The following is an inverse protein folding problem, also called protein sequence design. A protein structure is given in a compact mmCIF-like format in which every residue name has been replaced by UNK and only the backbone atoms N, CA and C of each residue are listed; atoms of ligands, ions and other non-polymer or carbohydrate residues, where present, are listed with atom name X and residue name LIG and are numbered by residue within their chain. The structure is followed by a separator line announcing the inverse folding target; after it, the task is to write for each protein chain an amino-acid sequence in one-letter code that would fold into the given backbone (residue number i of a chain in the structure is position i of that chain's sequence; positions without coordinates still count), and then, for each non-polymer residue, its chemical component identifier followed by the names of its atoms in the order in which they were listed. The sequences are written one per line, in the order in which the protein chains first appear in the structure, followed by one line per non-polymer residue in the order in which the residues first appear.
data_IF_543246997765
#
_entry.id   IF_543246997765
#
_cell.length_a   1.000
_cell.length_b   1.000
_cell.length_c   1.000
_cell.angle_alpha   90.00
_cell.angle_beta   90.00
_cell.angle_gamma   90.00
#
_symmetry.space_group_name_H-M   'P 1'
#
loop_
_entity.id
_entity.type
_entity.pdbx_description
1 polymer ?
#
# COMPACT_ATOMS: atom_id res chain seq x y z
N UNK A 1 21.83 42.44 -18.83
CA UNK A 1 20.63 43.53 -18.52
C UNK A 1 19.49 42.74 -18.91
N UNK A 2 19.12 42.23 -20.21
CA UNK A 2 18.07 41.65 -20.90
C UNK A 2 17.62 40.24 -19.69
N UNK A 3 18.21 39.70 -19.11
CA UNK A 3 18.19 38.57 -18.18
C UNK A 3 17.78 38.58 -16.95
N UNK A 4 18.61 40.11 -16.65
CA UNK A 4 18.10 40.55 -14.98
C UNK A 4 16.74 41.35 -14.97
N UNK A 5 16.46 42.11 -15.87
CA UNK A 5 15.10 42.04 -16.37
C UNK A 5 13.60 41.08 -16.29
N UNK A 6 14.52 40.53 -16.83
CA UNK A 6 13.65 39.02 -16.95
C UNK A 6 13.21 38.33 -15.57
N UNK A 7 14.28 37.91 -14.91
CA UNK A 7 14.04 37.36 -13.47
C UNK A 7 13.11 38.57 -12.41
N UNK A 8 14.12 39.83 -12.63
CA UNK A 8 12.98 41.14 -11.76
C UNK A 8 11.19 41.10 -12.59
N UNK A 9 10.79 40.72 -13.37
CA UNK A 9 9.53 40.90 -13.99
C UNK A 9 9.11 39.03 -13.31
N UNK A 10 9.80 38.17 -13.35
CA UNK A 10 9.01 36.74 -12.85
C UNK A 10 9.01 36.91 -11.25
N UNK A 11 9.57 37.98 -10.35
CA UNK A 11 9.40 37.93 -9.37
C UNK A 11 8.59 38.60 -8.88
N UNK A 12 8.56 39.46 -9.60
CA UNK A 12 7.27 40.53 -9.52
C UNK A 12 5.66 39.99 -9.91
N UNK A 13 5.69 38.95 -10.76
CA UNK A 13 4.42 38.63 -11.27
C UNK A 13 4.11 37.87 -10.00
N UNK A 14 5.19 37.01 -8.96
CA UNK A 14 4.65 35.92 -8.39
C UNK A 14 4.30 36.72 -7.34
N UNK A 15 5.40 37.87 -6.80
CA UNK A 15 4.14 38.56 -5.78
C UNK A 15 2.57 38.87 -5.97
N UNK A 16 2.52 39.55 -6.59
CA UNK A 16 1.15 40.18 -6.99
C UNK A 16 0.18 38.55 -7.35
N UNK A 17 0.41 37.69 -7.74
CA UNK A 17 -0.31 36.55 -7.46
C UNK A 17 -0.86 35.60 -6.20
N UNK A 18 0.32 36.24 -4.98
CA UNK A 18 -0.62 35.79 -3.73
C UNK A 18 -1.63 36.41 -3.40
N UNK A 19 -1.86 37.90 -3.65
CA UNK A 19 -2.92 38.39 -2.96
C UNK A 19 -4.18 38.61 -3.47
N UNK A 20 -4.01 38.49 -5.53
CA UNK A 20 -5.02 38.13 -6.22
C UNK A 20 -5.84 36.82 -5.92
N UNK A 21 -4.56 35.47 -5.23
CA UNK A 21 -5.35 34.24 -4.98
C UNK A 21 -6.11 34.44 -3.84
N UNK A 22 -6.05 34.98 -3.18
CA UNK A 22 -6.48 35.55 -1.37
C UNK A 22 -7.68 36.44 -1.47
N UNK A 23 -7.42 37.14 -2.61
CA UNK A 23 -9.10 38.05 -3.02
C UNK A 23 -9.69 37.14 -3.47
N UNK A 24 -9.61 36.48 -4.72
CA UNK A 24 -10.18 35.50 -4.77
C UNK A 24 -11.05 34.55 -4.23
N UNK A 25 -10.20 34.13 -3.26
CA UNK A 25 -10.64 33.19 -1.97
C UNK A 25 -11.63 33.86 -1.29
N UNK A 26 -11.53 35.30 -0.91
CA UNK A 26 -12.39 35.78 -0.21
C UNK A 26 -13.84 35.61 -0.94
N UNK A 27 -13.63 36.60 -1.98
CA UNK A 27 -14.72 36.88 -3.19
C UNK A 27 -15.82 35.59 -3.11
N UNK A 28 -14.77 34.06 -3.22
CA UNK A 28 -15.69 33.21 -3.68
C UNK A 28 -16.65 32.05 -2.03
N UNK A 29 -16.10 32.58 -0.88
CA UNK A 29 -16.44 32.40 0.32
C UNK A 29 -15.64 31.41 0.90
N UNK A 30 -14.36 31.35 0.18
CA UNK A 30 -13.19 30.33 0.74
C UNK A 30 -12.78 31.26 1.94
N UNK A 31 -13.35 31.54 3.18
CA UNK A 31 -12.70 32.72 3.95
C UNK A 31 -11.87 31.94 4.81
N UNK A 32 -11.74 30.16 4.83
CA UNK A 32 -10.52 29.67 5.48
C UNK A 32 -9.28 29.74 4.73
N UNK A 33 -9.33 29.50 3.07
CA UNK A 33 -8.32 29.40 2.42
C UNK A 33 -7.92 31.22 2.46
N UNK A 34 -8.35 31.98 2.58
CA UNK A 34 -7.96 33.19 2.54
C UNK A 34 -7.58 34.08 3.46
N UNK A 35 -7.52 33.42 4.79
CA UNK A 35 -7.63 33.73 6.60
C UNK A 35 -6.13 32.65 6.20
N UNK A 36 -5.66 31.59 6.00
CA UNK A 36 -4.69 31.07 5.72
C UNK A 36 -3.48 31.47 4.74
N UNK A 37 -3.75 31.98 3.64
CA UNK A 37 -2.34 32.90 2.67
C UNK A 37 -2.12 33.92 3.66
N UNK A 38 -3.21 34.98 3.93
CA UNK A 38 -2.95 35.69 4.52
C UNK A 38 -2.03 35.84 6.09
N UNK A 39 -2.44 34.78 7.14
CA UNK A 39 -2.07 34.43 8.33
C UNK A 39 -0.68 34.11 7.42
N UNK A 40 -0.07 33.08 6.78
CA UNK A 40 0.96 32.76 6.23
C UNK A 40 1.95 33.76 5.76
N UNK A 41 1.54 34.72 4.92
CA UNK A 41 2.63 35.35 4.75
C UNK A 41 2.58 36.67 5.42
N UNK A 42 1.67 37.16 6.40
CA UNK A 42 2.16 37.82 7.84
C UNK A 42 3.13 37.77 8.53
N UNK A 43 2.75 35.97 8.86
CA UNK A 43 3.83 35.50 9.73
C UNK A 43 5.20 35.64 9.00
N UNK A 44 5.31 35.58 7.69
CA UNK A 44 6.81 35.20 7.55
C UNK A 44 7.32 37.27 7.52
N UNK A 45 6.45 38.05 7.50
CA UNK A 45 6.79 39.42 7.42
C UNK A 45 5.64 40.61 7.57
N UNK A 46 5.17 40.93 8.70
CA UNK A 46 4.05 41.76 8.79
C UNK A 46 4.06 43.09 8.44
N UNK A 47 5.43 44.01 8.42
CA UNK A 47 5.45 45.18 7.87
C UNK A 47 6.01 45.48 6.82
N UNK A 48 6.48 43.90 5.29
CA UNK A 48 6.62 44.30 4.49
C UNK A 48 5.10 45.36 3.66
N UNK A 49 6.03 45.93 2.82
CA UNK A 49 5.09 47.15 1.79
C UNK A 49 3.72 45.86 1.19
N UNK A 50 4.68 44.79 0.31
CA UNK A 50 4.15 44.10 -0.16
C UNK A 50 2.61 43.45 0.85
N UNK A 51 2.98 43.34 1.76
CA UNK A 51 1.70 42.70 2.75
C UNK A 51 0.63 43.19 3.22
N UNK A 52 0.99 44.49 3.08
CA UNK A 52 -0.25 45.28 3.90
C UNK A 52 -1.85 45.09 3.76
N UNK A 53 -1.67 44.52 1.84
CA UNK A 53 -2.93 44.42 1.34
C UNK A 53 -3.74 42.63 1.89
N UNK A 54 -3.12 41.93 2.26
CA UNK A 54 -2.60 40.81 3.18
C UNK A 54 -3.31 41.14 4.78
N UNK A 55 -2.88 42.36 5.27
CA UNK A 55 -3.91 42.65 6.53
C UNK A 55 -5.23 42.95 6.26
N UNK A 56 -5.69 43.66 5.37
CA UNK A 56 -7.39 43.93 4.75
C UNK A 56 -7.60 42.65 4.43
N UNK A 57 -7.09 41.87 3.69
CA UNK A 57 -8.01 40.38 3.52
C UNK A 57 -8.35 39.86 4.93
N UNK A 58 -7.38 39.49 5.39
CA UNK A 58 -7.15 38.85 6.59
C UNK A 58 -8.46 39.31 7.95
N UNK A 59 -8.39 40.49 7.89
CA UNK A 59 -9.54 41.49 8.79
C UNK A 59 -10.77 40.98 8.12
N UNK A 60 -10.62 41.22 6.76
CA UNK A 60 -12.13 41.08 6.13
C UNK A 60 -13.01 39.01 5.90
N UNK A 61 -11.87 38.96 5.81
CA UNK A 61 -11.58 37.26 5.98
C UNK A 61 -12.14 36.59 7.04
N UNK A 62 -11.87 37.45 8.45
CA UNK A 62 -12.13 36.86 9.54
C UNK A 62 -13.30 37.82 9.95
N UNK A 63 -13.59 38.73 9.83
CA UNK A 63 -15.28 39.48 10.06
C UNK A 63 -16.31 38.51 9.24
N UNK A 64 -15.78 38.02 7.86
CA UNK A 64 -17.20 37.16 7.05
C UNK A 64 -17.37 35.98 7.85
N UNK A 65 -16.16 34.85 7.93
CA UNK A 65 -16.26 33.58 8.65
C UNK A 65 -16.87 33.75 9.89
N UNK A 66 -16.40 34.14 10.36
CA UNK A 66 -17.35 34.71 12.06
C UNK A 66 -18.71 34.68 11.94
N UNK A 67 -19.07 35.81 11.16
CA UNK A 67 -20.17 35.97 10.76
C UNK A 67 -21.25 34.79 10.94
N UNK A 68 -20.52 34.03 9.38
CA UNK A 68 -21.74 32.85 8.71
C UNK A 68 -21.11 31.75 9.52
N UNK A 69 -19.98 31.58 10.90
CA UNK A 69 -20.27 30.10 11.22
C UNK A 69 -20.90 30.55 12.52
N UNK A 70 -20.87 31.83 13.17
CA UNK A 70 -22.15 32.00 13.90
C UNK A 70 -23.45 32.09 13.32
N UNK A 71 -24.08 32.21 12.39
CA UNK A 71 -25.47 32.17 11.57
C UNK A 71 -25.82 30.84 11.53
N UNK A 72 -24.55 29.93 11.50
CA UNK A 72 -24.66 28.70 11.37
C UNK A 72 -25.46 27.19 12.47
N UNK A 73 -24.36 28.04 13.27
CA UNK A 73 -24.31 27.65 14.74
C UNK A 73 -25.61 27.73 15.13
N UNK A 74 -26.44 29.10 15.28
CA UNK A 74 -27.30 29.70 15.66
C UNK A 74 -28.50 28.64 14.93
N UNK A 75 -28.16 28.62 13.57
CA UNK A 75 -28.86 27.69 12.66
C UNK A 75 -29.67 26.22 13.37
N UNK A 76 -28.38 25.61 13.74
CA UNK A 76 -28.27 24.32 13.83
C UNK A 76 -28.53 24.03 15.30
N UNK A 77 -28.55 24.92 16.61
CA UNK A 77 -29.16 25.68 18.07
C UNK A 77 -30.33 25.45 17.83
N UNK A 78 -31.07 26.11 16.79
CA UNK A 78 -32.35 26.62 17.03
C UNK A 78 -33.62 25.40 16.30
N UNK A 79 -32.77 24.29 14.98
CA UNK A 79 -33.01 23.07 15.01
C UNK A 79 -33.37 22.04 16.00
N UNK A 80 -32.51 22.10 17.00
CA UNK A 80 -32.99 20.97 18.47
C UNK A 80 -31.99 19.78 18.09
N UNK A 81 -31.66 19.38 16.93
CA UNK A 81 -31.12 17.81 16.61
C UNK A 81 -29.99 17.96 16.91
N UNK A 82 -29.90 16.44 18.28
CA UNK A 82 -28.40 16.35 19.19
C UNK A 82 -27.57 15.68 18.22
N UNK A 83 -28.16 15.30 16.33
CA UNK A 83 -26.78 15.02 15.49
C UNK A 83 -26.20 15.95 14.98
N UNK A 84 -26.64 17.29 15.46
CA UNK A 84 -25.96 18.87 14.85
C UNK A 84 -24.69 18.92 15.80
N UNK A 85 -24.67 18.00 17.11
CA UNK A 85 -23.92 18.54 18.46
C UNK A 85 -22.35 18.58 18.21
N UNK A 86 -21.95 17.40 17.33
CA UNK A 86 -20.55 17.79 16.75
C UNK A 86 -20.46 18.83 15.75
N UNK A 87 -21.43 18.83 15.03
CA UNK A 87 -20.65 19.55 13.88
C UNK A 87 -20.57 21.32 14.84
N UNK A 88 -21.20 21.62 15.82
CA UNK A 88 -21.78 22.98 16.44
C UNK A 88 -20.39 22.67 17.74
N UNK A 89 -20.32 21.44 18.01
CA UNK A 89 -18.51 21.82 18.67
C UNK A 89 -17.37 22.11 17.74
N UNK A 90 -17.45 21.29 16.68
CA UNK A 90 -15.89 21.85 15.79
C UNK A 90 -16.56 22.80 15.39
N UNK A 91 -17.64 23.60 14.85
CA UNK A 91 -17.51 24.90 14.52
C UNK A 91 -16.86 25.77 15.99
N UNK A 92 -16.97 25.69 16.93
CA UNK A 92 -16.28 26.54 18.04
C UNK A 92 -15.49 26.35 18.51
N UNK A 93 -14.65 25.01 18.17
CA UNK A 93 -13.38 24.92 18.26
C UNK A 93 -12.65 25.42 17.43
N UNK A 94 -12.96 25.74 15.59
CA UNK A 94 -12.28 26.25 14.53
C UNK A 94 -12.44 27.91 14.95
N UNK A 95 -13.55 28.26 15.57
CA UNK A 95 -13.53 29.44 15.59
C UNK A 95 -12.33 29.94 17.02
N UNK A 96 -12.45 29.16 17.63
CA UNK A 96 -11.30 29.73 19.01
C UNK A 96 -9.80 29.55 17.86
N UNK A 97 -9.57 28.74 17.07
CA UNK A 97 -8.06 28.08 16.59
C UNK A 97 -8.17 29.41 15.70
N UNK A 98 -9.04 30.05 14.83
CA UNK A 98 -8.82 31.10 13.96
C UNK A 98 -8.32 31.69 15.00
N UNK A 99 -8.82 32.50 16.01
CA UNK A 99 -8.73 33.49 17.04
C UNK A 99 -7.09 33.75 17.24
N UNK A 100 -6.91 32.32 17.78
CA UNK A 100 -5.27 31.94 18.55
C UNK A 100 -4.58 31.99 17.44
N UNK A 101 -4.63 32.09 16.16
CA UNK A 101 -3.70 32.45 15.02
C UNK A 101 -3.37 33.30 14.82
N UNK A 102 -4.60 34.25 14.75
CA UNK A 102 -4.75 35.81 14.54
C UNK A 102 -3.50 36.78 15.86
N UNK A 103 -3.80 36.02 16.94
CA UNK A 103 -3.60 36.48 18.05
C UNK A 103 -1.76 37.06 18.15
N UNK A 104 -0.83 36.35 17.69
CA UNK A 104 0.29 36.36 17.65
C UNK A 104 0.87 37.16 16.86
N UNK A 105 0.15 38.24 15.81
CA UNK A 105 0.62 38.68 14.46
C UNK A 105 0.08 40.11 14.94
N UNK A 106 -0.70 40.18 15.73
CA UNK A 106 -0.87 41.73 16.67
C UNK A 106 -0.11 42.17 17.10
N UNK A 107 0.04 44.00 16.75
CA UNK A 107 -1.16 44.76 15.89
C UNK A 107 -0.34 44.77 14.55
N UNK A 108 -1.64 44.63 14.05
CA UNK A 108 -1.11 44.77 12.62
C UNK A 108 -1.70 46.07 12.01
N UNK A 109 -0.70 47.10 11.59
CA UNK A 109 -0.68 48.56 10.99
C UNK A 109 -1.12 48.56 9.30
N UNK A 110 -1.71 49.08 8.92
CA UNK A 110 -2.40 49.63 7.51
C UNK A 110 -2.20 50.79 7.43
N UNK A 111 -1.38 50.81 6.80
CA UNK A 111 -0.55 52.30 6.51
C UNK A 111 -1.74 53.07 5.53
N UNK A 112 -2.33 52.36 4.28
CA UNK A 112 -3.21 53.59 3.92
C UNK A 112 -4.09 54.38 4.50
N UNK A 113 -4.83 53.46 5.70
CA UNK A 113 -5.90 53.70 6.34
C UNK A 113 -5.50 54.45 7.57
N UNK A 114 -3.75 54.47 7.95
CA UNK A 114 -3.67 54.89 9.76
C UNK A 114 -4.28 54.30 10.96
N UNK A 115 -4.34 53.02 10.45
CA UNK A 115 -4.89 52.50 11.56
C UNK A 115 -4.22 50.66 11.99
N UNK A 116 -4.93 50.28 12.93
CA UNK A 116 -4.55 49.03 12.98
C UNK A 116 -5.88 48.48 12.55
N UNK A 117 -5.56 46.89 12.12
CA UNK A 117 -6.53 46.19 12.09
C UNK A 117 -7.51 45.61 13.44
N UNK A 118 -8.70 45.77 12.59
CA UNK A 118 -9.47 45.36 14.26
C UNK A 118 -9.83 43.83 14.06
N UNK A 119 -9.75 42.99 15.32
CA UNK A 119 -10.17 41.31 15.41
C UNK A 119 -11.25 41.36 16.54
N UNK A 120 -12.50 41.40 16.30
CA UNK A 120 -13.65 41.28 17.52
C UNK A 120 -13.65 39.81 18.20
N UNK A 121 -12.60 39.28 18.95
CA UNK A 121 -12.34 38.21 19.57
C UNK A 121 -13.45 37.98 20.50
N UNK A 122 -13.99 36.97 20.30
CA UNK A 122 -14.87 36.43 21.44
C UNK A 122 -14.54 35.19 22.25
N UNK A 123 -14.62 34.95 23.11
CA UNK A 123 -13.97 33.72 24.25
C UNK A 123 -15.50 32.43 23.76
N UNK A 124 -15.34 31.84 23.60
CA UNK A 124 -15.81 30.25 23.23
C UNK A 124 -15.55 29.10 24.01
N UNK A 125 -14.27 29.55 25.06
CA UNK A 125 -14.38 28.20 26.16
C UNK A 125 -15.75 27.56 26.84
N UNK A 126 -16.43 28.36 27.22
CA UNK A 126 -17.64 27.82 27.74
C UNK A 126 -18.28 27.67 26.46
N UNK A 127 -18.84 27.32 25.79
CA UNK A 127 -19.81 27.63 24.49
C UNK A 127 -19.04 25.55 24.19
N UNK A 128 -18.07 25.87 23.63
CA UNK A 128 -16.80 24.73 23.93
C UNK A 128 -17.29 23.75 25.09
N UNK A 129 -16.87 24.04 26.08
CA UNK A 129 -17.49 22.83 26.73
C UNK A 129 -18.52 22.77 27.57
N UNK A 130 -19.59 23.84 26.84
CA UNK A 130 -20.87 22.85 27.17
C UNK A 130 -21.38 21.57 26.24
N UNK A 131 -21.09 22.18 25.02
CA UNK A 131 -21.34 21.36 23.51
C UNK A 131 -20.44 20.07 23.32
N UNK A 132 -19.18 20.30 24.24
CA UNK A 132 -18.70 19.09 24.61
C UNK A 132 -19.24 17.55 25.47
N UNK A 133 -19.71 18.34 27.03
CA UNK A 133 -20.55 17.76 27.92
C UNK A 133 -22.22 17.30 27.42
N UNK A 134 -23.19 18.09 26.74
CA UNK A 134 -23.86 18.01 25.75
C UNK A 134 -23.63 16.70 24.54
N UNK A 135 -22.96 16.59 24.03
CA UNK A 135 -22.12 15.75 22.89
C UNK A 135 -21.61 14.47 23.86
N UNK A 136 -20.80 14.80 24.43
CA UNK A 136 -20.22 13.69 25.41
C UNK A 136 -21.58 12.28 25.68
N UNK A 137 -22.48 13.19 26.22
CA UNK A 137 -23.81 12.32 26.95
C UNK A 137 -24.67 11.83 26.05
N UNK A 138 -25.10 12.64 24.88
CA UNK A 138 -25.55 12.02 23.37
C UNK A 138 -24.91 10.87 23.04
N UNK A 139 -23.39 10.63 22.51
CA UNK A 139 -22.85 10.27 22.19
C UNK A 139 -22.67 8.44 23.11
N UNK A 140 -22.36 8.84 24.06
CA UNK A 140 -22.44 8.10 25.19
C UNK A 140 -24.05 7.27 25.54
N UNK A 141 -24.79 7.81 25.30
CA UNK A 141 -26.42 7.16 25.83
C UNK A 141 -26.55 6.50 23.84
N UNK A 142 -26.19 6.85 22.94
CA UNK A 142 -26.77 6.33 21.99
C UNK A 142 -25.76 5.26 21.72
N UNK A 143 -24.50 4.96 21.90
CA UNK A 143 -24.04 4.34 22.29
C UNK A 143 -24.75 2.63 22.45
N UNK A 144 -25.37 3.00 23.97
CA UNK A 144 -26.06 2.36 24.77
C UNK A 144 -27.21 2.12 24.34
N UNK A 145 -27.84 2.34 23.93
CA UNK A 145 -29.05 2.23 22.97
C UNK A 145 -28.48 1.17 22.07
N UNK A 146 -27.99 1.83 21.44
CA UNK A 146 -27.30 0.68 20.17
C UNK A 146 -26.92 -0.52 20.89
N UNK A 147 -25.83 -0.71 21.65
CA UNK A 147 -25.67 -1.69 22.34
C UNK A 147 -27.01 -2.94 23.01
N UNK A 148 -27.87 -2.41 23.40
CA UNK A 148 -28.79 -2.65 24.05
C UNK A 148 -30.02 -3.23 23.04
N UNK A 149 -30.45 -2.37 22.13
CA UNK A 149 -31.53 -2.68 20.99
C UNK A 149 -30.81 -3.06 19.62
N UNK A 150 -29.26 -3.41 19.61
CA UNK A 150 -28.78 -3.92 18.21
C UNK A 150 -30.07 -5.05 17.63
N UNK A 151 -29.12 -4.85 16.73
CA UNK A 151 -30.42 -6.33 15.65
C UNK A 151 -29.02 -7.19 14.40
N UNK A 152 -28.12 -6.58 14.64
CA UNK A 152 -26.91 -6.88 13.54
C UNK A 152 -25.90 -6.40 14.31
N UNK A 153 -24.63 -7.11 13.65
CA UNK A 153 -23.22 -6.56 14.33
C UNK A 153 -23.06 -5.00 13.90
N UNK A 154 -23.68 -4.69 12.29
CA UNK A 154 -23.22 -3.22 12.85
C UNK A 154 -23.30 -2.25 13.56
N UNK A 155 -24.52 -2.78 14.10
CA UNK A 155 -25.42 -1.52 15.43
C UNK A 155 -23.77 -1.97 16.69
N UNK A 156 -23.43 -2.82 16.88
CA UNK A 156 -22.37 -2.49 17.42
C UNK A 156 -21.50 -1.77 17.17
N UNK A 157 -21.31 -1.84 16.13
CA UNK A 157 -19.74 -1.64 15.44
C UNK A 157 -19.53 0.04 15.44
N UNK A 158 -21.27 0.51 14.95
CA UNK A 158 -21.59 1.93 15.33
C UNK A 158 -21.39 2.41 16.94
N UNK A 159 -21.67 1.42 17.87
CA UNK A 159 -21.81 2.19 19.01
C UNK A 159 -20.40 2.31 19.40
N UNK A 160 -19.04 1.05 18.71
CA UNK A 160 -17.90 1.23 19.07
C UNK A 160 -17.47 2.89 18.49
N UNK A 161 -18.09 2.52 17.12
CA UNK A 161 -16.90 4.38 16.56
C UNK A 161 -17.95 5.04 17.54
N UNK A 162 -18.85 5.14 17.74
CA UNK A 162 -19.59 6.31 19.13
C UNK A 162 -18.61 6.98 20.15
N UNK A 163 -18.67 5.80 20.48
CA UNK A 163 -17.43 5.48 22.16
C UNK A 163 -16.33 5.68 21.98
N UNK A 164 -15.74 5.20 20.84
CA UNK A 164 -14.25 5.86 20.11
C UNK A 164 -14.06 7.23 19.96
N UNK A 165 -14.79 7.85 19.59
CA UNK A 165 -15.04 9.64 19.11
C UNK A 165 -15.33 10.26 20.62
N UNK A 166 -15.98 9.28 21.68
CA UNK A 166 -16.04 10.06 22.76
C UNK A 166 -14.69 9.72 23.17
N UNK A 167 -14.04 8.88 23.44
CA UNK A 167 -13.16 8.77 23.93
C UNK A 167 -11.67 9.41 23.84
N UNK A 168 -11.98 9.71 22.54
CA UNK A 168 -11.02 11.11 21.45
C UNK A 168 -11.44 12.30 22.41
N UNK A 169 -12.62 12.70 22.32
CA UNK A 169 -13.03 14.35 22.75
C UNK A 169 -12.76 14.26 24.48
N UNK A 170 -13.50 13.37 24.89
CA UNK A 170 -13.52 13.07 26.40
C UNK A 170 -12.88 12.56 27.26
N UNK A 171 -11.75 12.13 27.54
CA UNK A 171 -11.03 10.20 27.84
C UNK A 171 -11.75 10.50 29.36
N UNK A 172 -11.61 9.02 29.81
CA UNK A 172 -12.30 8.64 30.92
C UNK A 172 -13.85 9.43 31.05
N UNK A 173 -14.42 9.58 30.76
CA UNK A 173 -16.49 9.67 30.14
C UNK A 173 -16.61 8.32 31.15
N UNK A 174 -17.08 8.22 32.02
CA UNK A 174 -17.93 7.07 32.58
C UNK A 174 -17.19 6.04 32.11
N UNK A 175 -17.48 4.51 31.34
CA UNK A 175 -17.32 3.48 31.21
C UNK A 175 -17.21 3.58 29.74
N UNK A 176 -16.75 4.50 29.34
CA UNK A 176 -16.85 4.52 27.73
C UNK A 176 -15.81 3.02 26.77
N UNK A 177 -14.15 2.91 27.25
CA UNK A 177 -13.55 1.82 27.21
C UNK A 177 -13.99 0.78 27.55
N UNK A 178 -14.59 0.31 28.85
CA UNK A 178 -15.27 -0.93 29.01
C UNK A 178 -16.78 -1.17 27.67
N UNK A 179 -17.71 -0.15 27.91
CA UNK A 179 -18.56 -0.04 26.90
C UNK A 179 -17.37 -0.41 25.01
N UNK A 180 -16.59 0.30 24.77
CA UNK A 180 -15.92 -0.20 23.52
C UNK A 180 -15.58 -1.51 23.66
N UNK A 181 -15.39 -1.98 25.04
CA UNK A 181 -14.48 -4.06 24.80
C UNK A 181 -16.26 -4.44 24.46
N UNK A 182 -17.13 -4.24 24.68
CA UNK A 182 -18.43 -4.80 24.78
C UNK A 182 -18.96 -4.63 23.36
N UNK A 183 -18.68 -3.47 22.84
CA UNK A 183 -19.29 -3.40 21.51
C UNK A 183 -18.26 -3.98 20.60
N UNK A 184 -16.80 -3.79 20.98
CA UNK A 184 -15.86 -4.49 19.94
C UNK A 184 -16.51 -6.21 19.22
N UNK A 185 -16.52 -7.00 21.28
CA UNK A 185 -16.76 -8.37 21.23
C UNK A 185 -17.90 -8.87 20.30
N UNK A 186 -19.07 -8.16 20.88
CA UNK A 186 -20.55 -8.24 19.99
C UNK A 186 -20.36 -7.90 18.48
N UNK A 187 -19.49 -6.97 18.16
CA UNK A 187 -19.51 -7.27 16.46
C UNK A 187 -18.33 -7.60 15.85
N UNK A 188 -17.73 -8.08 16.83
CA UNK A 188 -16.66 -9.21 15.99
C UNK A 188 -17.48 -9.87 15.06
N UNK A 189 -16.96 -10.82 14.19
CA UNK A 189 -17.17 -11.93 12.66
C UNK A 189 -16.44 -12.72 13.02
N UNK A 190 -16.87 -14.06 13.37
CA UNK A 190 -15.55 -15.10 13.56
C UNK A 190 -15.92 -15.77 12.04
N UNK A 191 -14.86 -16.17 11.69
CA UNK A 191 -14.68 -17.23 10.67
C UNK A 191 -13.99 -18.20 11.01
N UNK A 192 -14.74 -19.64 10.83
CA UNK A 192 -14.06 -20.85 11.06
C UNK A 192 -13.07 -21.09 9.60
N UNK A 193 -11.88 -21.52 9.70
CA UNK A 193 -11.29 -22.29 8.62
C UNK A 193 -11.27 -23.89 8.58
N UNK A 194 -11.37 -24.10 7.66
CA UNK A 194 -11.64 -25.89 7.19
C UNK A 194 -10.70 -25.89 5.91
N UNK A 195 -9.67 -26.76 6.38
CA UNK A 195 -8.80 -27.74 5.21
C UNK A 195 -9.39 -29.14 4.80
N UNK A 196 -9.96 -29.50 3.77
CA UNK A 196 -10.24 -30.56 2.96
C UNK A 196 -9.32 -30.81 1.86
N UNK A 197 -8.97 -32.11 1.80
CA UNK A 197 -7.78 -33.06 0.70
C UNK A 197 -9.10 -33.30 -0.20
N UNK A 198 -9.23 -33.44 -0.98
CA UNK A 198 -10.01 -34.49 -2.11
C UNK A 198 -9.63 -35.40 -2.77
N UNK A 199 -7.89 -34.88 -2.98
CA UNK A 199 -7.00 -35.78 -3.86
C UNK A 199 -6.66 -37.20 -3.06
N UNK A 200 -6.32 -38.09 -3.76
CA UNK A 200 -5.02 -38.97 -3.12
C UNK A 200 -3.54 -38.60 -2.76
N UNK A 201 -3.01 -37.83 -2.75
CA UNK A 201 -1.63 -37.06 -3.00
C UNK A 201 -1.72 -36.84 -1.22
N UNK A 202 -0.79 -36.87 -0.12
CA UNK A 202 -0.51 -36.19 0.48
C UNK A 202 -0.29 -34.96 1.08
N UNK A 203 -0.48 -33.90 1.44
CA UNK A 203 -0.49 -32.81 1.46
C UNK A 203 0.61 -32.84 2.80
N UNK A 204 1.72 -31.85 2.71
CA UNK A 204 2.83 -31.90 3.53
C UNK A 204 2.27 -30.94 4.94
N UNK A 205 2.51 -31.81 5.89
CA UNK A 205 2.02 -31.29 7.35
C UNK A 205 2.65 -29.28 7.63
N UNK A 206 3.73 -29.36 6.89
CA UNK A 206 3.70 -27.86 7.09
C UNK A 206 3.36 -27.07 6.35
N UNK A 207 3.27 -27.41 4.57
CA UNK A 207 2.60 -26.62 3.81
C UNK A 207 0.96 -25.98 4.43
N UNK A 208 -0.16 -27.46 5.29
CA UNK A 208 -0.72 -27.36 5.85
C UNK A 208 -0.88 -26.50 6.84
N UNK A 209 0.30 -26.16 7.98
CA UNK A 209 -0.35 -25.37 9.06
C UNK A 209 0.92 -24.22 8.33
N UNK A 210 1.03 -23.88 7.32
CA UNK A 210 1.57 -22.51 6.72
C UNK A 210 -0.11 -22.05 5.85
N UNK A 211 -0.68 -22.39 5.65
CA UNK A 211 -2.03 -22.58 5.22
C UNK A 211 -2.95 -21.48 5.95
N UNK A 212 -3.08 -22.37 7.36
CA UNK A 212 -3.38 -22.20 8.59
C UNK A 212 -3.28 -20.85 9.05
N UNK A 213 -2.09 -20.70 9.14
CA UNK A 213 -1.21 -19.21 9.82
C UNK A 213 -1.79 -17.82 9.16
N UNK A 214 -3.38 -17.47 9.47
CA UNK A 214 -3.82 -16.32 9.11
C UNK A 214 -3.26 -14.81 9.71
N UNK A 215 -2.30 -15.23 10.52
CA UNK A 215 -1.82 -14.16 11.47
C UNK A 215 -0.54 -13.91 10.69
N UNK A 216 0.33 -14.75 10.48
CA UNK A 216 1.38 -14.78 8.94
C UNK A 216 0.69 -13.85 7.98
N UNK A 217 -0.08 -14.54 7.11
CA UNK A 217 -1.06 -13.42 6.72
C UNK A 217 -1.32 -11.96 6.73
N UNK A 218 -1.06 -11.25 7.59
CA UNK A 218 -1.07 -9.34 8.02
C UNK A 218 -2.44 -9.35 7.38
N UNK A 219 -3.39 -10.10 7.37
CA UNK A 219 -5.01 -9.34 7.26
C UNK A 219 -5.27 -8.69 8.96
N UNK A 220 -4.90 -7.61 8.81
CA UNK A 220 -5.51 -6.36 9.56
C UNK A 220 -7.12 -6.08 9.25
N UNK A 221 -7.86 -6.63 9.55
CA UNK A 221 -8.89 -6.71 9.60
C UNK A 221 -9.52 -6.47 11.59
N UNK A 222 -10.19 -5.75 11.54
CA UNK A 222 -10.50 -4.66 13.30
C UNK A 222 -11.93 -5.60 13.55
N UNK A 223 -13.06 -6.24 13.14
CA UNK A 223 -13.74 -6.50 12.84
C UNK A 223 -14.08 -8.35 12.81
N UNK A 224 -12.94 -8.68 12.29
CA UNK A 224 -12.81 -10.24 11.32
C UNK A 224 -11.75 -10.82 12.27
N UNK A 225 -12.27 -12.21 12.89
CA UNK A 225 -11.51 -13.13 13.40
C UNK A 225 -11.26 -14.51 13.05
N UNK A 226 -10.22 -14.73 12.21
CA UNK A 226 -10.49 -16.43 11.70
C UNK A 226 -9.69 -17.43 12.93
N UNK A 227 -10.41 -18.30 12.93
CA UNK A 227 -9.97 -19.81 13.91
C UNK A 227 -9.64 -21.09 12.97
N UNK A 228 -8.69 -21.21 12.53
CA UNK A 228 -8.42 -22.82 12.51
C UNK A 228 -8.69 -24.08 13.37
N UNK A 229 -8.50 -23.59 14.54
CA UNK A 229 -9.14 -24.57 15.84
C UNK A 229 -10.41 -24.60 16.40
N UNK A 230 -11.48 -24.63 15.90
CA UNK A 230 -12.85 -24.00 16.24
C UNK A 230 -12.73 -24.19 18.05
N UNK A 231 -13.06 -23.49 18.63
CA UNK A 231 -13.61 -22.87 20.12
C UNK A 231 -15.11 -23.39 19.92
N UNK A 232 -15.00 -24.50 21.21
CA UNK A 232 -16.73 -25.28 21.21
C UNK A 232 -17.30 -23.64 21.71
N UNK A 233 -17.25 -22.65 22.41
CA UNK A 233 -17.88 -21.42 22.71
C UNK A 233 -18.04 -20.09 22.00
N UNK A 234 -17.47 -20.99 20.84
CA UNK A 234 -17.85 -19.30 19.89
C UNK A 234 -18.64 -19.62 18.84
N UNK A 235 -19.64 -18.92 18.38
CA UNK A 235 -20.67 -19.02 17.47
C UNK A 235 -19.66 -17.98 16.26
N UNK A 236 -19.53 -19.34 15.16
CA UNK A 236 -19.09 -18.75 14.35
C UNK A 236 -20.14 -18.30 13.13
N UNK A 237 -20.11 -16.93 12.70
CA UNK A 237 -20.74 -16.33 11.70
C UNK A 237 -20.52 -16.99 10.18
N UNK A 238 -19.22 -17.20 9.80
CA UNK A 238 -19.13 -17.76 8.66
C UNK A 238 -17.86 -18.89 8.43
N UNK A 239 -17.74 -19.82 7.60
CA UNK A 239 -16.70 -20.73 7.15
C UNK A 239 -16.02 -20.22 5.62
N UNK A 240 -14.85 -20.67 5.74
CA UNK A 240 -13.88 -20.38 4.75
C UNK A 240 -13.32 -21.81 4.78
N UNK A 241 -13.52 -22.44 3.56
CA UNK A 241 -13.11 -23.96 3.21
C UNK A 241 -11.97 -23.72 2.18
N UNK A 242 -10.79 -24.54 2.29
CA UNK A 242 -9.91 -24.66 0.87
C UNK A 242 -9.97 -25.74 0.86
N UNK A 243 -10.45 -26.50 -0.16
CA UNK A 243 -10.79 -27.55 -0.88
C UNK A 243 -9.15 -27.48 -1.66
N UNK A 244 -8.59 -28.87 -1.49
CA UNK A 244 -7.98 -29.06 -2.56
C UNK A 244 -8.30 -30.20 -3.68
N UNK A 245 -8.67 -29.96 -4.81
CA UNK A 245 -9.30 -30.41 -6.25
C UNK A 245 -8.49 -31.84 -6.45
N UNK A 246 -6.94 -31.16 -6.81
CA UNK A 246 -5.75 -31.87 -7.79
C UNK A 246 -4.59 -31.33 -7.39
N UNK A 247 -3.53 -32.35 -7.34
CA UNK A 247 -2.52 -32.16 -7.25
C UNK A 247 -2.16 -33.75 -7.87
N UNK A 248 -1.28 -32.87 -8.98
CA UNK A 248 -0.64 -33.60 -9.77
C UNK A 248 1.32 -33.51 -9.86
N UNK A 249 2.13 -34.36 -9.89
CA UNK A 249 3.19 -34.52 -9.54
C UNK A 249 3.51 -35.55 -11.04
N UNK A 250 4.48 -34.46 -12.06
CA UNK A 250 4.54 -35.18 -13.27
C UNK A 250 6.19 -36.35 -12.59
N UNK A 251 6.08 -37.38 -13.84
CA UNK A 251 7.55 -38.34 -14.38
C UNK A 251 8.50 -37.67 -14.00
N UNK A 252 9.84 -38.22 -13.47
CA UNK A 252 11.19 -37.37 -13.67
C UNK A 252 11.40 -37.88 -15.15
N UNK A 253 11.76 -37.01 -15.76
CA UNK A 253 12.05 -36.72 -17.55
C UNK A 253 13.31 -36.13 -17.49
N UNK A 254 14.26 -36.82 -18.47
CA UNK A 254 15.79 -36.32 -18.59
C UNK A 254 15.64 -36.52 -20.36
N UNK A 255 15.84 -34.84 -20.97
CA UNK A 255 16.14 -34.83 -22.35
C UNK A 255 17.14 -34.99 -22.60
N UNK A 256 17.86 -35.28 -23.64
CA UNK A 256 19.27 -35.20 -23.78
C UNK A 256 19.45 -34.79 -25.52
N UNK A 257 19.91 -33.77 -25.97
CA UNK A 257 20.37 -33.04 -27.04
C UNK A 257 21.66 -33.27 -27.51
N UNK A 258 22.03 -33.33 -28.27
CA UNK A 258 23.13 -33.04 -29.24
C UNK A 258 23.60 -31.78 -30.19
N UNK A 259 24.15 -31.22 -29.85
CA UNK A 259 24.82 -30.20 -30.36
C UNK A 259 26.11 -30.26 -31.18
N UNK A 260 26.40 -29.77 -32.43
CA UNK A 260 27.77 -30.15 -32.96
C UNK A 260 27.85 -28.66 -33.24
N UNK A 261 29.52 -28.14 -32.82
CA UNK A 261 29.67 -26.69 -32.67
C UNK A 261 31.45 -26.93 -33.72
N UNK A 262 31.60 -25.87 -34.23
CA UNK A 262 32.74 -26.04 -35.23
C UNK A 262 33.31 -24.63 -35.34
N UNK A 263 34.36 -24.27 -34.91
CA UNK A 263 35.08 -22.97 -34.68
C UNK A 263 36.86 -22.88 -35.48
N UNK A 264 36.76 -21.74 -35.80
CA UNK A 264 38.25 -21.72 -36.71
C UNK A 264 38.79 -20.87 -35.46
N UNK A 265 40.17 -21.64 -34.67
CA UNK A 265 40.78 -21.12 -33.73
C UNK A 265 42.42 -21.08 -34.02
N UNK A 266 42.98 -19.99 -33.96
CA UNK A 266 44.21 -19.55 -33.79
C UNK A 266 45.04 -20.71 -33.40
N UNK A 267 46.04 -21.88 -34.27
CA UNK A 267 46.82 -22.75 -34.24
C UNK A 267 48.00 -22.47 -34.47
N UNK A 268 48.82 -21.37 -33.31
CA UNK A 268 50.17 -21.00 -33.85
C UNK A 268 50.06 -19.74 -34.99
N UNK A 269 51.47 -19.26 -35.75
CA UNK A 269 51.39 -19.16 -36.99
C UNK A 269 52.33 -19.51 -37.87
N UNK A 270 52.29 -19.04 -38.87
CA UNK A 270 53.89 -19.78 -40.09
C UNK A 270 53.90 -18.43 -40.57
N UNK A 271 55.07 -18.58 -41.30
CA UNK A 271 55.61 -17.21 -42.03
C UNK A 271 54.89 -16.91 -43.41
N UNK A 272 54.88 -15.90 -43.61
CA UNK A 272 53.78 -15.87 -45.03
C UNK A 272 54.97 -15.74 -45.99
N UNK A 273 54.91 -16.81 -46.87
CA UNK A 273 55.40 -17.02 -48.21
C UNK A 273 55.01 -16.35 -49.34
N UNK A 274 55.92 -15.69 -50.65
CA UNK A 274 56.35 -14.98 -51.38
C UNK A 274 55.97 -16.72 -53.04
N UNK A 275 55.23 -16.12 -54.14
CA UNK A 275 55.22 -17.63 -55.09
C UNK A 275 56.59 -17.77 -55.22
N UNK A 276 57.63 -17.79 -55.10
CA UNK A 276 58.65 -18.19 -55.05
C UNK A 276 58.99 -19.37 -53.72
N UNK A 277 58.02 -18.90 -52.70
CA UNK A 277 58.66 -19.98 -51.84
C UNK A 277 59.34 -18.98 -50.62
N UNK A 278 59.80 -18.33 -50.61
CA UNK A 278 60.47 -17.31 -49.78
C UNK A 278 59.76 -16.66 -48.68
N UNK A 279 60.67 -16.20 -47.24
CA UNK A 279 59.82 -15.56 -46.17
C UNK A 279 59.81 -13.96 -46.25
N UNK A 280 58.21 -13.55 -46.14
CA UNK A 280 57.90 -12.19 -46.88
C UNK A 280 58.63 -11.73 -45.32
N UNK A 281 59.28 -10.49 -45.65
CA UNK A 281 59.82 -9.64 -44.83
C UNK A 281 58.84 -7.82 -44.89
N UNK A 282 59.02 -7.36 -43.76
CA UNK A 282 58.39 -6.11 -43.15
C UNK A 282 59.60 -5.11 -43.94
N UNK A 283 59.03 -3.80 -43.93
CA UNK A 283 60.14 -3.00 -44.40
C UNK A 283 60.95 -2.21 -43.46
N UNK A 284 60.91 -3.43 -42.22
CA UNK A 284 62.41 -3.17 -41.39
C UNK A 284 63.10 -4.52 -41.46
N UNK A 285 62.69 -5.51 -42.23
CA UNK A 285 63.37 -6.88 -42.24
C UNK A 285 62.81 -7.87 -41.70
N UNK A 286 61.86 -7.28 -40.70
CA UNK A 286 61.23 -8.40 -39.94
C UNK A 286 60.18 -9.61 -40.51
N UNK A 287 60.49 -10.88 -40.56
CA UNK A 287 59.51 -12.16 -41.06
C UNK A 287 58.26 -11.54 -40.94
N UNK A 288 57.38 -11.69 -41.99
CA UNK A 288 55.85 -11.29 -41.46
C UNK A 288 55.26 -12.79 -40.66
N UNK A 289 54.40 -12.75 -39.87
CA UNK A 289 53.68 -14.02 -39.26
C UNK A 289 52.38 -13.73 -39.80
N UNK A 290 51.86 -14.83 -40.23
CA UNK A 290 50.34 -14.86 -40.52
C UNK A 290 49.77 -16.17 -39.89
N UNK A 291 48.71 -15.83 -39.01
CA UNK A 291 47.83 -16.63 -38.25
C UNK A 291 47.70 -17.98 -38.85
N UNK A 292 47.84 -19.47 -38.58
CA UNK A 292 48.16 -20.57 -38.62
C UNK A 292 46.31 -20.90 -38.64
N UNK A 293 45.52 -20.96 -39.06
CA UNK A 293 43.72 -21.25 -38.72
C UNK A 293 43.49 -22.47 -38.63
N UNK A 294 43.06 -23.38 -37.85
CA UNK A 294 42.59 -24.72 -37.52
C UNK A 294 41.45 -24.63 -36.77
N UNK A 295 40.52 -25.33 -37.48
CA UNK A 295 38.93 -25.88 -37.48
C UNK A 295 39.20 -27.08 -36.35
N UNK A 296 38.24 -26.73 -35.10
CA UNK A 296 37.93 -27.50 -34.11
C UNK A 296 36.98 -27.62 -33.62
N UNK A 297 36.25 -28.99 -33.59
CA UNK A 297 35.00 -29.42 -33.50
C UNK A 297 35.01 -29.91 -32.12
N UNK A 298 33.46 -29.47 -31.54
CA UNK A 298 32.55 -30.18 -30.30
C UNK A 298 31.64 -30.12 -30.09
N UNK A 299 31.58 -31.93 -29.78
CA UNK A 299 29.94 -32.06 -29.59
C UNK A 299 29.62 -31.90 -28.03
N UNK A 300 28.36 -31.47 -27.61
CA UNK A 300 27.74 -31.55 -27.18
C UNK A 300 26.92 -31.95 -26.89
N UNK A 301 26.60 -32.50 -25.25
CA UNK A 301 25.47 -33.42 -24.82
C UNK A 301 25.03 -32.64 -23.96
N UNK A 302 23.69 -32.11 -24.13
CA UNK A 302 22.57 -31.23 -23.03
C UNK A 302 22.05 -32.39 -22.53
N UNK A 303 21.98 -32.04 -21.09
CA UNK A 303 20.44 -33.35 -20.36
C UNK A 303 19.69 -32.29 -20.25
N UNK A 304 18.77 -32.36 -19.83
CA UNK A 304 17.60 -31.47 -19.48
C UNK A 304 16.54 -32.13 -18.65
N UNK A 305 16.41 -32.36 -17.15
CA UNK A 305 15.96 -32.59 -16.39
C UNK A 305 14.91 -31.58 -16.21
N UNK A 306 13.75 -32.25 -16.10
CA UNK A 306 12.31 -31.72 -15.98
C UNK A 306 11.50 -32.58 -15.38
N UNK A 307 10.68 -31.75 -14.37
CA UNK A 307 9.67 -32.63 -13.08
C UNK A 307 8.85 -31.15 -12.81
N UNK A 308 7.67 -31.69 -12.80
CA UNK A 308 6.80 -30.55 -11.88
C UNK A 308 5.42 -31.20 -11.50
N UNK A 309 4.97 -30.15 -10.36
CA UNK A 309 4.27 -30.09 -9.50
C UNK A 309 2.95 -29.22 -10.00
N UNK A 310 1.60 -29.64 -10.16
CA UNK A 310 0.64 -28.89 -9.69
C UNK A 310 -0.39 -28.88 -8.80
N UNK A 311 -1.05 -27.78 -8.76
CA UNK A 311 -2.22 -27.81 -7.30
C UNK A 311 -3.34 -26.89 -8.17
N UNK A 312 -4.54 -27.61 -8.11
CA UNK A 312 -5.47 -26.89 -7.88
C UNK A 312 -6.37 -27.10 -6.70
N UNK A 313 -6.27 -25.86 -6.04
CA UNK A 313 -7.83 -26.09 -5.25
C UNK A 313 -8.88 -24.80 -5.11
N UNK A 314 -9.60 -24.67 -4.74
CA UNK A 314 -11.21 -23.75 -4.55
C UNK A 314 -10.99 -23.55 -2.92
N UNK A 315 -11.30 -22.25 -2.54
CA UNK A 315 -11.71 -21.57 -1.96
C UNK A 315 -12.85 -20.82 -1.97
N UNK A 316 -13.56 -21.30 -0.70
CA UNK A 316 -14.86 -20.88 -0.70
C UNK A 316 -15.72 -20.07 0.51
N UNK A 317 -16.51 -19.00 0.73
CA UNK A 317 -16.92 -18.75 2.09
C UNK A 317 -18.29 -18.94 1.72
N UNK A 318 -18.82 -19.69 2.90
CA UNK A 318 -20.14 -19.92 3.33
C UNK A 318 -20.79 -19.01 4.80
N UNK A 319 -21.87 -18.34 4.73
CA UNK A 319 -22.98 -17.82 5.71
C UNK A 319 -23.22 -19.17 6.63
N UNK A 320 -23.03 -19.36 7.76
CA UNK A 320 -23.10 -20.28 8.54
C UNK A 320 -24.97 -20.17 9.17
N UNK A 321 -25.34 -18.84 9.09
CA UNK A 321 -26.56 -18.84 9.60
C UNK A 321 -27.75 -19.31 8.70
N UNK A 322 -27.48 -19.34 7.47
CA UNK A 322 -28.39 -19.64 6.37
C UNK A 322 -27.66 -21.27 5.18
N UNK A 323 -26.83 -21.32 5.60
CA UNK A 323 -26.00 -21.88 5.13
C UNK A 323 -25.48 -22.01 3.62
N UNK A 324 -25.59 -20.85 2.83
CA UNK A 324 -25.41 -20.14 1.39
C UNK A 324 -24.05 -20.25 1.27
N UNK A 325 -23.36 -20.52 0.08
CA UNK A 325 -22.01 -20.77 -0.44
C UNK A 325 -22.14 -19.00 -0.54
N UNK A 326 -21.89 -18.14 -0.27
CA UNK A 326 -21.53 -16.88 -0.72
C UNK A 326 -20.74 -16.15 -1.98
N UNK A 327 -19.33 -16.95 -1.79
CA UNK A 327 -18.15 -16.85 -3.55
C UNK A 327 -17.59 -18.23 -2.74
N UNK A 328 -17.23 -18.37 -3.84
CA UNK A 328 -15.64 -18.84 -4.24
C UNK A 328 -14.90 -18.92 -5.33
N UNK A 329 -13.52 -18.98 -4.97
CA UNK A 329 -12.36 -18.75 -5.80
C UNK A 329 -11.68 -20.00 -6.48
N UNK A 330 -11.65 -20.37 -7.75
CA UNK A 330 -10.74 -20.79 -7.85
C UNK A 330 -9.15 -20.97 -8.02
N UNK A 331 -8.19 -21.63 -6.94
CA UNK A 331 -6.83 -21.45 -7.08
C UNK A 331 -6.09 -22.65 -7.66
N UNK A 332 -4.82 -22.24 -8.59
CA UNK A 332 -4.38 -23.12 -8.86
C UNK A 332 -2.31 -22.50 -8.81
N UNK A 333 -1.87 -23.64 -8.60
CA UNK A 333 -0.25 -23.15 -8.70
C UNK A 333 0.56 -24.33 -9.66
N UNK A 334 1.46 -23.90 -10.21
CA UNK A 334 2.47 -24.82 -10.51
C UNK A 334 3.98 -24.37 -10.07
N UNK A 335 4.54 -25.54 -9.85
CA UNK A 335 6.50 -25.41 -9.94
C UNK A 335 7.01 -26.36 -10.58
N UNK A 336 7.84 -25.55 -11.34
CA UNK A 336 8.66 -26.15 -12.62
C UNK A 336 10.04 -26.52 -12.14
N UNK A 337 10.61 -28.12 -11.98
CA UNK A 337 11.96 -28.47 -11.22
C UNK A 337 12.51 -28.26 -12.70
N UNK A 338 13.78 -27.40 -12.93
CA UNK A 338 14.21 -27.80 -14.77
C UNK A 338 15.92 -27.50 -14.35
N UNK A 339 16.55 -28.58 -14.30
CA UNK A 339 18.41 -28.44 -14.12
C UNK A 339 18.57 -28.91 -15.86
N UNK A 340 19.79 -27.95 -16.01
CA UNK A 340 20.38 -28.46 -17.39
C UNK A 340 21.65 -28.83 -17.18
N UNK A 341 22.52 -29.60 -17.41
CA UNK A 341 24.33 -30.00 -17.61
C UNK A 341 24.24 -30.40 -18.67
N UNK A 342 25.77 -30.60 -19.07
CA UNK A 342 26.29 -30.86 -20.46
C UNK A 342 27.50 -31.28 -20.39
N UNK A 343 27.67 -32.64 -21.18
CA UNK A 343 29.26 -33.19 -21.22
C UNK A 343 29.50 -32.68 -22.40
N UNK A 344 31.09 -32.83 -22.62
CA UNK A 344 31.09 -32.92 -24.14
C UNK A 344 32.39 -33.62 -24.53
N UNK A 345 32.67 -34.10 -25.77
CA UNK A 345 33.37 -34.50 -26.61
C UNK A 345 34.18 -34.20 -27.66
N UNK A 346 35.16 -33.62 -27.73
CA UNK A 346 36.50 -32.94 -28.90
C UNK A 346 37.13 -31.76 -27.79
N UNK A 347 37.07 -30.61 -28.43
CA UNK A 347 37.81 -29.50 -28.23
C UNK A 347 36.96 -28.16 -27.71
N UNK A 348 36.60 -28.29 -26.88
CA UNK A 348 35.93 -27.39 -25.88
C UNK A 348 36.31 -25.75 -26.56
N UNK A 349 37.62 -25.39 -26.67
CA UNK A 349 37.71 -23.73 -27.53
C UNK A 349 36.46 -23.52 -28.95
N UNK A 350 35.62 -24.97 -29.18
CA UNK A 350 34.92 -24.77 -30.47
C UNK A 350 33.70 -23.93 -29.63
N UNK A 351 33.26 -24.50 -28.76
CA UNK A 351 32.12 -24.19 -28.06
C UNK A 351 31.93 -22.57 -27.55
N UNK A 352 30.67 -21.47 -27.42
CA UNK A 352 30.74 -20.55 -27.03
C UNK A 352 30.36 -20.44 -25.48
N UNK A 353 30.74 -19.06 -25.22
CA UNK A 353 30.75 -18.96 -23.56
C UNK A 353 29.45 -19.40 -23.00
N UNK A 354 28.29 -19.23 -23.74
CA UNK A 354 26.64 -19.43 -23.18
C UNK A 354 26.83 -20.74 -22.74
N UNK A 355 27.30 -21.70 -23.87
CA UNK A 355 27.56 -23.12 -23.62
C UNK A 355 28.53 -23.88 -22.75
N UNK A 356 29.00 -23.03 -22.50
CA UNK A 356 30.02 -23.29 -21.56
C UNK A 356 29.90 -23.25 -20.13
N UNK A 357 28.64 -22.57 -20.02
CA UNK A 357 27.88 -22.34 -18.08
C UNK A 357 27.52 -23.93 -17.67
N UNK A 358 27.02 -25.01 -19.14
CA UNK A 358 26.36 -25.99 -19.00
C UNK A 358 27.29 -27.09 -18.30
N UNK A 359 28.50 -27.13 -18.81
CA UNK A 359 30.16 -27.63 -18.54
C UNK A 359 30.03 -27.65 -16.92
N UNK A 360 30.01 -26.87 -16.49
CA UNK A 360 30.48 -26.55 -15.17
C UNK A 360 29.25 -27.03 -14.07
N UNK A 361 27.73 -27.06 -14.69
CA UNK A 361 26.77 -28.00 -14.14
C UNK A 361 26.82 -29.80 -13.92
N UNK A 362 26.58 -29.96 -13.00
CA UNK A 362 26.27 -31.28 -12.58
C UNK A 362 25.05 -32.24 -12.68
N UNK A 363 24.96 -33.28 -13.12
CA UNK A 363 23.57 -34.17 -12.71
C UNK A 363 23.22 -33.59 -11.14
N UNK A 364 22.48 -33.46 -10.82
CA UNK A 364 21.75 -33.55 -9.84
C UNK A 364 20.37 -34.68 -9.06
N UNK A 365 20.02 -34.54 -8.30
CA UNK A 365 18.24 -35.59 -7.98
C UNK A 365 17.32 -34.94 -7.98
N UNK A 366 16.29 -35.67 -8.36
CA UNK A 366 15.13 -34.88 -8.74
C UNK A 366 14.62 -34.64 -7.34
N UNK A 367 14.22 -33.74 -7.20
CA UNK A 367 13.15 -33.39 -5.70
C UNK A 367 12.07 -34.23 -5.83
N UNK A 368 12.29 -34.17 -4.40
CA UNK A 368 11.00 -35.67 -3.85
C UNK A 368 9.27 -34.69 -4.21
N UNK A 369 8.47 -35.86 -4.15
CA UNK A 369 7.20 -35.23 -5.03
C UNK A 369 6.85 -34.21 -3.63
N UNK A 370 6.89 -34.69 -2.09
CA UNK A 370 6.66 -33.63 -1.34
C UNK A 370 7.10 -32.30 -1.24
N UNK A 371 8.42 -32.27 -1.46
CA UNK A 371 8.86 -30.75 -1.52
C UNK A 371 8.41 -30.35 -3.16
N UNK A 372 8.30 -30.79 -4.24
CA UNK A 372 7.33 -30.44 -5.27
C UNK A 372 6.01 -29.74 -4.95
N UNK A 373 5.36 -30.47 -4.20
CA UNK A 373 3.94 -30.04 -3.60
C UNK A 373 3.99 -28.64 -2.72
N UNK A 374 4.84 -28.89 -1.88
CA UNK A 374 5.54 -27.56 -0.63
C UNK A 374 5.55 -26.28 -1.60
N UNK A 375 6.64 -26.49 -2.53
CA UNK A 375 7.01 -25.59 -3.41
C UNK A 375 5.81 -24.77 -4.18
N UNK A 376 5.06 -25.47 -5.32
CA UNK A 376 3.66 -25.10 -5.19
C UNK A 376 2.88 -24.62 -4.69
N UNK A 377 2.71 -25.10 -3.12
CA UNK A 377 1.83 -24.40 -2.35
C UNK A 377 2.35 -23.07 -1.78
N UNK A 378 3.21 -22.57 -1.75
CA UNK A 378 4.04 -21.47 -2.07
C UNK A 378 3.21 -20.36 -2.11
N UNK A 379 3.32 -20.65 -3.44
CA UNK A 379 2.76 -19.86 -4.00
C UNK A 379 1.51 -19.68 -4.06
N UNK A 380 0.46 -20.78 -3.86
CA UNK A 380 -1.11 -20.79 -3.50
C UNK A 380 -1.25 -20.21 -2.40
N UNK A 381 -0.39 -20.46 -1.09
CA UNK A 381 -0.63 -19.36 0.03
C UNK A 381 -0.73 -17.84 -0.11
N UNK A 382 0.12 -17.50 -0.96
CA UNK A 382 0.40 -15.91 -1.65
C UNK A 382 -1.22 -15.50 -2.49
N UNK A 383 -1.18 -16.25 -3.00
CA UNK A 383 -2.90 -16.26 -3.86
C UNK A 383 -3.55 -16.20 -2.98
N UNK A 384 -3.88 -17.45 -1.67
CA UNK A 384 -5.11 -17.33 -0.37
C UNK A 384 -5.17 -15.87 0.07
N UNK A 385 -3.52 -15.64 0.46
CA UNK A 385 -3.52 -14.16 1.14
C UNK A 385 -4.45 -13.11 0.45
N UNK A 386 -3.85 -13.03 -0.92
CA UNK A 386 -4.64 -11.91 -1.63
C UNK A 386 -6.13 -11.96 -1.57
N UNK A 387 -6.91 -12.80 -1.64
CA UNK A 387 -8.19 -13.32 -1.89
C UNK A 387 -8.85 -13.16 -0.07
N UNK A 388 -8.24 -13.53 0.96
CA UNK A 388 -8.53 -13.54 2.07
C UNK A 388 -8.51 -11.88 2.51
N UNK A 389 -7.40 -11.05 2.07
CA UNK A 389 -7.22 -9.58 2.69
C UNK A 389 -8.09 -9.10 2.10
N UNK A 390 -8.55 -9.44 0.22
CA UNK A 390 -9.82 -8.52 0.04
C UNK A 390 -11.12 -8.61 0.59
N UNK A 391 -11.56 -9.89 1.07
CA UNK A 391 -12.67 -9.97 1.35
C UNK A 391 -13.10 -9.69 2.58
N UNK A 392 -14.39 -8.64 2.29
CA UNK A 392 -15.27 -7.93 2.93
C UNK A 392 -16.08 -8.18 3.43
N UNK A 393 -16.66 -9.39 4.32
CA UNK A 393 -17.54 -10.24 5.29
C UNK A 393 -19.25 -8.87 5.25
N UNK A 394 -20.13 -9.18 4.72
CA UNK A 394 -21.27 -7.78 4.89
C UNK A 394 -22.31 -8.07 5.97
#
# INVERSE_FOLDING_TARGET
MKRVILLTAIIVLNACSGVKKTQEALNTGNYSAAMNKAIKNLADNKTKKGHQEYIILLEEAFAKNTAREQQEIAFLQNDGNPANLETIYNKYLHLKQVQQRIRPLLPLYITDEGRNAEFNFVNYDNKILNTKDDLSEHLYQNALNLLTSAKYKADYRNAYEDLKYLQEINPGYRETVAKMDEAYNKGLEFVRVDIANQTQQIIPERLESELLDFNAFGIDNFWLQYHTNPLKNVKYDYAMNLDFMEINVSPERINETQVIKEKQIKDGWQYLLDDDGNVVKDSLGNKIKIDKMRTVTCKLFQFTQTKTAQIGAKVSFTDLRNGQEINSYPLSSEFLFEHIFANYQGDKRALEDDLMLYLNAREVPFPSNEQMVYDAGEDLKERLKSIVSQYQFN
#
